data_IF_433500632965
#
_entry.id   IF_433500632965
#
_cell.length_a   1.000
_cell.length_b   1.000
_cell.length_c   1.000
_cell.angle_alpha   90.00
_cell.angle_beta   90.00
_cell.angle_gamma   90.00
#
_symmetry.space_group_name_H-M   'P 1'
#
loop_
_entity.id
_entity.type
_entity.pdbx_description
1 polymer ?
#
# COMPACT_ATOMS: atom_id res chain seq x y z
N UNK A 1 -21.21 13.67 11.52
CA UNK A 1 -20.31 14.04 10.69
C UNK A 1 -19.22 13.00 10.08
N UNK A 2 -19.11 13.06 8.95
CA UNK A 2 -18.19 11.75 8.40
C UNK A 2 -16.43 12.47 8.87
N UNK A 3 -16.43 11.00 9.38
CA UNK A 3 -14.59 11.26 10.11
C UNK A 3 -13.80 10.12 8.92
N UNK A 4 -13.38 10.82 8.22
CA UNK A 4 -12.74 9.88 6.75
C UNK A 4 -11.00 9.39 7.32
N UNK A 5 -10.51 8.17 7.27
CA UNK A 5 -9.18 7.44 7.69
C UNK A 5 -8.50 7.19 6.51
N UNK A 6 -7.25 7.42 6.50
CA UNK A 6 -6.38 7.43 5.27
C UNK A 6 -5.73 6.28 5.30
N UNK A 7 -5.82 4.94 5.01
CA UNK A 7 -4.76 3.91 5.21
C UNK A 7 -4.04 3.55 4.36
N UNK A 8 -2.61 2.60 3.91
CA UNK A 8 -2.03 2.15 3.08
C UNK A 8 -1.01 0.85 3.62
N UNK A 9 -0.61 0.18 2.66
CA UNK A 9 0.51 -0.58 2.95
C UNK A 9 2.26 0.02 2.93
N UNK A 10 3.05 -0.47 3.40
CA UNK A 10 4.36 0.01 3.10
C UNK A 10 5.22 0.16 1.83
N UNK A 11 3.97 -0.65 0.78
CA UNK A 11 4.90 -0.41 -0.49
C UNK A 11 4.76 1.46 -0.79
N UNK A 12 3.78 1.76 -0.49
CA UNK A 12 3.77 3.40 -0.75
C UNK A 12 5.19 4.36 -0.35
N UNK A 13 5.68 4.83 -1.50
CA UNK A 13 6.55 5.34 -1.47
C UNK A 13 6.11 6.83 -0.93
N UNK A 14 5.69 7.30 0.16
CA UNK A 14 5.46 8.41 0.66
C UNK A 14 6.23 9.26 1.54
N UNK A 15 6.23 10.90 1.89
CA UNK A 15 6.94 11.27 2.74
C UNK A 15 6.50 10.64 4.36
N UNK A 16 7.25 11.77 5.29
CA UNK A 16 7.06 11.41 6.53
C UNK A 16 6.02 12.13 6.82
N UNK A 17 6.08 13.76 6.33
CA UNK A 17 5.49 14.75 6.38
C UNK A 17 4.35 14.47 5.89
N UNK A 18 3.71 14.38 4.93
CA UNK A 18 2.63 13.95 3.59
C UNK A 18 1.56 12.54 5.03
N UNK A 19 2.67 11.88 5.36
CA UNK A 19 2.02 10.84 6.68
C UNK A 19 1.49 11.66 8.04
N UNK A 20 2.09 12.35 8.56
CA UNK A 20 1.74 13.63 9.23
C UNK A 20 0.75 14.03 9.25
N UNK A 21 0.11 15.10 8.15
CA UNK A 21 -0.53 15.95 7.85
C UNK A 21 -1.48 15.44 7.28
N UNK A 22 -1.44 13.81 7.18
CA UNK A 22 -3.05 13.59 7.24
C UNK A 22 -3.28 12.34 8.11
N UNK A 23 -2.51 12.36 9.23
CA UNK A 23 -2.82 11.11 9.92
C UNK A 23 -2.41 9.75 9.17
N UNK A 24 -2.12 9.42 7.73
CA UNK A 24 -2.15 7.89 7.18
C UNK A 24 -1.65 7.12 8.08
N UNK A 25 -2.35 5.95 8.01
CA UNK A 25 -1.97 4.59 8.98
C UNK A 25 -1.27 3.70 8.01
N UNK A 26 0.11 3.14 7.99
CA UNK A 26 0.76 2.55 7.36
C UNK A 26 0.65 1.40 7.97
N UNK A 27 0.68 0.11 7.40
CA UNK A 27 0.18 -1.41 7.26
C UNK A 27 1.62 -1.74 7.01
N UNK A 28 2.29 -2.10 7.70
CA UNK A 28 4.16 -2.72 7.18
C UNK A 28 3.68 -4.12 6.31
N UNK A 29 4.57 -4.21 5.37
CA UNK A 29 4.72 -6.09 5.00
C UNK A 29 5.72 -6.23 6.19
N UNK A 30 5.80 -7.61 5.99
CA UNK A 30 7.31 -8.30 6.61
C UNK A 30 8.49 -8.76 5.75
N UNK A 31 9.41 -8.77 6.18
CA UNK A 31 10.70 -9.26 5.42
C UNK A 31 11.42 -9.86 6.19
N UNK A 32 11.17 -11.26 5.70
CA UNK A 32 11.00 -12.90 5.91
C UNK A 32 12.70 -12.88 4.92
N UNK A 33 13.74 -13.22 6.25
CA UNK A 33 14.93 -14.06 5.72
C UNK A 33 14.68 -15.79 6.76
N UNK A 34 15.28 -16.19 6.29
CA UNK A 34 15.99 -17.84 6.54
C UNK A 34 15.88 -18.05 8.39
N UNK A 35 16.43 -17.08 8.81
CA UNK A 35 16.33 -16.94 10.12
C UNK A 35 16.13 -16.21 11.05
N UNK A 36 15.42 -14.90 10.54
CA UNK A 36 14.93 -13.64 10.95
C UNK A 36 13.57 -13.16 10.12
N UNK A 37 13.15 -12.48 10.62
CA UNK A 37 11.86 -11.71 10.43
C UNK A 37 11.94 -10.16 10.90
N UNK A 38 12.00 -9.03 9.54
CA UNK A 38 11.30 -8.02 10.00
C UNK A 38 10.33 -7.19 9.91
N UNK A 39 10.00 -5.58 10.32
CA UNK A 39 9.01 -5.10 10.32
C UNK A 39 9.60 -3.65 8.99
N UNK A 40 8.87 -3.69 7.94
CA UNK A 40 9.59 -3.10 6.71
C UNK A 40 9.28 -1.38 6.99
N UNK A 41 10.32 -0.86 6.89
CA UNK A 41 10.67 0.74 7.26
C UNK A 41 10.17 0.56 9.07
N UNK A 42 10.32 -0.18 9.69
CA UNK A 42 10.21 -0.05 11.40
C UNK A 42 11.38 -0.30 11.76
N UNK A 43 11.54 -1.85 12.04
CA UNK A 43 12.89 -2.23 12.47
C UNK A 43 13.88 -2.79 11.25
N UNK A 44 13.61 -2.57 10.23
CA UNK A 44 14.59 -2.74 8.80
C UNK A 44 14.50 -1.46 7.55
N UNK A 45 15.71 -0.84 7.56
CA UNK A 45 15.70 0.09 6.23
C UNK A 45 15.74 -0.58 4.91
N UNK A 46 15.50 0.34 3.80
CA UNK A 46 15.75 -0.02 2.60
C UNK A 46 16.93 -0.22 2.63
N UNK A 47 17.97 0.41 2.83
CA UNK A 47 19.13 0.65 2.82
C UNK A 47 19.83 -0.75 3.04
N UNK A 48 19.23 -1.30 4.86
CA UNK A 48 19.89 -2.43 4.98
C UNK A 48 19.34 -3.87 4.46
N UNK A 49 18.51 -4.12 3.31
CA UNK A 49 17.62 -4.55 2.92
C UNK A 49 18.73 -4.51 1.78
N UNK A 50 18.94 -3.73 0.84
CA UNK A 50 19.92 -3.68 -0.17
C UNK A 50 21.15 -4.16 0.19
N UNK A 51 21.87 -3.72 0.89
CA UNK A 51 23.02 -4.53 1.38
C UNK A 51 23.15 -5.92 1.87
N UNK A 52 22.09 -6.48 2.57
CA UNK A 52 22.09 -7.68 2.95
C UNK A 52 21.84 -8.60 1.62
N UNK A 53 20.87 -8.16 0.43
CA UNK A 53 20.52 -8.47 -0.90
C UNK A 53 21.50 -9.33 -1.44
N UNK A 54 22.35 -9.55 -1.60
CA UNK A 54 24.18 -9.69 -1.62
C UNK A 54 24.69 -11.06 -1.37
N UNK A 55 23.86 -11.18 -0.31
CA UNK A 55 24.51 -12.55 0.81
C UNK A 55 23.00 -13.45 0.92
N UNK A 56 21.90 -12.72 1.14
CA UNK A 56 20.67 -13.41 0.99
C UNK A 56 19.28 -12.44 0.82
N UNK A 57 18.79 -13.12 -0.70
CA UNK A 57 17.38 -12.70 -0.40
C UNK A 57 16.24 -12.55 0.09
N UNK A 58 15.76 -11.61 1.15
CA UNK A 58 14.69 -12.00 1.32
C UNK A 58 13.28 -12.19 0.63
N UNK A 59 12.52 -12.51 1.35
CA UNK A 59 10.87 -12.94 0.73
C UNK A 59 10.27 -11.71 1.37
N UNK A 60 9.21 -10.94 1.02
CA UNK A 60 8.12 -10.50 1.50
C UNK A 60 6.99 -11.00 1.64
N UNK A 61 6.10 -10.36 2.78
CA UNK A 61 4.78 -11.08 3.15
C UNK A 61 3.62 -10.38 3.41
N UNK A 62 2.68 -9.61 3.17
CA UNK A 62 1.89 -8.37 2.99
C UNK A 62 1.37 -8.10 4.83
N UNK A 63 0.74 -7.23 4.91
CA UNK A 63 0.34 -7.27 6.31
C UNK A 63 -0.89 -8.47 6.48
N UNK A 64 -0.77 -8.84 8.05
CA UNK A 64 -1.53 -9.66 8.30
C UNK A 64 -2.89 -9.61 8.44
N UNK A 65 -3.72 -10.40 8.99
CA UNK A 65 -4.84 -10.01 9.10
C UNK A 65 -5.52 -9.35 10.97
N UNK A 66 -4.75 -9.70 11.21
CA UNK A 66 -4.85 -9.83 12.61
C UNK A 66 -4.09 -8.21 12.85
N UNK A 67 -3.12 -8.03 11.60
CA UNK A 67 -2.73 -6.24 11.68
C UNK A 67 -3.38 -5.32 11.21
N UNK A 68 -4.55 -5.68 9.95
CA UNK A 68 -5.08 -5.20 9.29
C UNK A 68 -6.64 -4.80 10.68
N UNK A 69 -7.11 -6.10 10.91
CA UNK A 69 -7.94 -5.90 12.05
C UNK A 69 -7.57 -5.21 12.91
N UNK A 70 -6.64 -5.28 13.86
CA UNK A 70 -6.16 -4.41 14.63
C UNK A 70 -6.37 -2.73 14.50
N UNK A 71 -5.74 -2.63 12.85
CA UNK A 71 -5.99 -0.66 12.60
C UNK A 71 -7.29 -0.73 12.50
N UNK A 72 -8.49 -1.75 12.02
CA UNK A 72 -9.60 -0.76 12.41
C UNK A 72 -10.64 -1.01 13.62
N UNK A 73 -9.99 -1.95 14.81
CA UNK A 73 -9.95 -1.80 15.67
C UNK A 73 -9.70 -0.30 16.61
N UNK A 74 -8.90 0.67 16.16
CA UNK A 74 -7.95 1.15 16.64
C UNK A 74 -9.01 2.47 15.78
N UNK A 75 -9.19 2.41 14.92
CA UNK A 75 -10.39 3.30 13.89
C UNK A 75 -11.99 3.64 14.52
N UNK A 76 -12.48 2.54 14.99
CA UNK A 76 -13.69 2.65 15.36
C UNK A 76 -13.59 3.14 16.66
N UNK A 77 -12.34 2.77 17.51
CA UNK A 77 -12.29 3.33 19.04
C UNK A 77 -12.09 4.55 18.66
N UNK A 78 -11.74 5.30 17.85
CA UNK A 78 -11.47 7.06 17.24
C UNK A 78 -12.22 7.30 16.84
N UNK A 79 -13.61 6.68 17.03
CA UNK A 79 -14.63 7.03 16.15
C UNK A 79 -14.91 7.62 14.59
N UNK A 80 -14.17 6.74 13.71
CA UNK A 80 -14.20 6.97 12.32
C UNK A 80 -15.23 6.48 11.78
N UNK A 81 -15.65 7.22 10.78
CA UNK A 81 -17.10 6.54 10.37
C UNK A 81 -16.62 5.96 8.55
N UNK A 82 -15.47 6.87 8.26
CA UNK A 82 -15.45 5.89 6.92
C UNK A 82 -13.68 5.88 6.30
N UNK A 83 -13.07 4.99 5.73
CA UNK A 83 -12.15 4.28 5.45
C UNK A 83 -11.87 4.50 4.06
N UNK A 84 -10.39 5.27 3.63
CA UNK A 84 -9.92 4.77 2.21
C UNK A 84 -8.92 3.93 1.86
N UNK A 85 -8.70 3.01 1.61
CA UNK A 85 -7.34 2.29 1.61
C UNK A 85 -7.17 1.92 0.48
N UNK A 86 -5.86 2.82 0.27
CA UNK A 86 -5.04 2.68 -0.80
C UNK A 86 -4.07 2.00 -0.90
N UNK A 87 -4.08 0.69 -1.96
CA UNK A 87 -2.84 -0.81 -1.65
C UNK A 87 -2.55 -0.96 -2.55
N UNK A 88 -1.43 -1.94 -2.78
CA UNK A 88 -0.41 -1.97 -3.68
C UNK A 88 -1.65 -2.88 -4.57
N UNK A 89 -1.08 -2.97 -5.85
CA UNK A 89 -1.57 -4.19 -6.80
C UNK A 89 -2.08 -5.44 -6.69
N UNK A 90 -3.41 -5.47 -6.62
CA UNK A 90 -3.89 -6.91 -6.49
C UNK A 90 -2.56 -7.87 -7.25
N UNK A 91 -2.56 -7.55 -8.32
CA UNK A 91 -1.58 -8.27 -9.04
C UNK A 91 0.41 -8.72 -8.58
N UNK A 92 0.70 -7.72 -7.68
CA UNK A 92 2.01 -8.18 -6.75
C UNK A 92 1.51 -8.68 -5.70
N UNK A 93 0.34 -8.27 -4.53
CA UNK A 93 0.28 -9.05 -3.13
C UNK A 93 -1.53 -9.17 -3.09
N UNK A 94 -1.43 -9.93 -2.39
CA UNK A 94 -2.92 -10.25 -1.96
C UNK A 94 -3.37 -8.85 -1.02
N UNK A 95 -2.55 -8.34 -0.85
CA UNK A 95 -3.16 -7.00 0.64
C UNK A 95 -4.60 -6.55 0.40
N UNK A 96 -4.57 -6.27 -1.14
CA UNK A 96 -6.41 -5.91 -1.78
C UNK A 96 -7.04 -6.88 -1.00
N UNK A 97 -6.75 -7.98 -1.54
CA UNK A 97 -8.22 -9.44 -0.73
C UNK A 97 -8.17 -9.05 0.51
N UNK A 98 -7.26 -9.00 1.56
CA UNK A 98 -7.02 -9.12 2.90
C UNK A 98 -7.62 -7.80 3.20
N UNK A 99 -7.40 -6.91 2.93
CA UNK A 99 -7.98 -5.53 3.29
C UNK A 99 -9.79 -5.96 3.42
N UNK A 100 -9.96 -5.97 1.94
CA UNK A 100 -11.51 -6.78 2.11
C UNK A 100 -11.67 -7.97 2.76
N UNK A 101 -11.53 -8.50 3.03
CA UNK A 101 -12.34 -9.29 4.16
C UNK A 101 -12.00 -8.84 5.55
N UNK A 102 -11.10 -8.47 6.05
CA UNK A 102 -11.16 -7.72 7.19
C UNK A 102 -12.37 -6.74 7.30
N UNK A 103 -12.06 -5.59 6.23
CA UNK A 103 -13.25 -4.36 6.60
C UNK A 103 -14.82 -5.10 6.20
N UNK A 104 -14.98 -6.16 6.35
CA UNK A 104 -16.46 -6.54 6.02
C UNK A 104 -17.05 -6.94 7.09
N UNK A 105 -16.12 -7.28 8.60
CA UNK A 105 -16.35 -7.31 9.83
C UNK A 105 -16.49 -6.17 10.68
N UNK A 106 -16.35 -4.91 10.40
CA UNK A 106 -16.40 -3.64 10.97
C UNK A 106 -17.70 -3.03 9.76
N UNK A 107 -18.79 -3.33 10.05
CA UNK A 107 -20.28 -2.57 9.51
C UNK A 107 -20.50 -1.34 9.81
N UNK A 108 -19.46 -0.50 10.77
CA UNK A 108 -19.70 0.71 11.34
C UNK A 108 -18.98 1.84 10.88
N UNK A 109 -17.71 1.28 9.86
CA UNK A 109 -16.69 1.91 9.24
C UNK A 109 -17.24 1.54 7.97
N UNK A 110 -17.97 2.60 6.74
CA UNK A 110 -17.83 2.68 5.19
C UNK A 110 -16.58 2.51 5.04
N UNK A 111 -15.95 1.27 4.29
CA UNK A 111 -14.43 1.50 3.54
C UNK A 111 -14.55 1.26 2.18
N UNK A 112 -14.04 2.17 1.50
CA UNK A 112 -13.34 1.87 -0.11
C UNK A 112 -12.28 1.37 -0.16
N UNK A 113 -11.90 0.28 -0.69
CA UNK A 113 -10.64 -0.08 -0.87
C UNK A 113 -10.18 0.38 -2.55
N UNK A 114 -9.02 0.76 -2.87
CA UNK A 114 -7.99 1.12 -4.02
C UNK A 114 -7.57 -0.16 -4.29
N UNK A 115 -8.11 -0.85 -5.21
CA UNK A 115 -6.43 -1.70 -6.00
C UNK A 115 -5.95 -0.18 -6.87
N UNK A 116 -4.98 -0.21 -6.58
CA UNK A 116 -4.23 0.57 -7.85
C UNK A 116 -3.57 0.43 -8.74
N UNK A 117 -3.24 -1.08 -9.01
CA UNK A 117 -2.85 -1.74 -9.88
C UNK A 117 -1.26 -1.24 -10.39
N UNK A 118 -0.81 -0.58 -9.52
CA UNK A 118 0.40 0.16 -9.39
C UNK A 118 0.95 -0.43 -8.11
N UNK A 119 2.23 0.42 -7.82
CA UNK A 119 3.49 0.70 -6.52
C UNK A 119 3.29 1.64 -6.36
N UNK A 120 4.48 1.72 -5.45
CA UNK A 120 5.34 2.87 -5.14
C UNK A 120 4.82 4.24 -5.25
N UNK A 121 5.25 5.31 -5.77
CA UNK A 121 4.72 6.84 -5.56
C UNK A 121 3.31 6.59 -6.21
N UNK A 122 3.02 6.00 -6.85
CA UNK A 122 1.46 6.34 -7.51
C UNK A 122 0.37 6.04 -6.36
N UNK A 123 0.60 5.06 -5.25
CA UNK A 123 0.24 5.10 -4.17
C UNK A 123 0.37 6.39 -3.17
N UNK A 124 1.80 6.38 -2.62
CA UNK A 124 1.49 8.42 -2.01
C UNK A 124 0.84 9.22 -2.76
N UNK A 125 0.91 9.45 -4.02
CA UNK A 125 0.82 10.49 -4.64
C UNK A 125 -1.14 10.35 -4.52
N UNK A 126 -1.75 9.50 -4.93
CA UNK A 126 -3.40 8.83 -4.49
C UNK A 126 -3.51 9.27 -2.93
N UNK A 127 -2.67 8.87 -2.01
CA UNK A 127 -3.21 9.01 -0.93
C UNK A 127 -3.01 10.96 0.04
N UNK A 128 -1.69 11.42 -0.78
CA UNK A 128 -1.79 12.86 -1.05
C UNK A 128 -2.84 13.81 -1.51
N UNK A 129 -3.23 12.77 -2.65
CA UNK A 129 -4.22 14.03 -3.28
C UNK A 129 -5.84 13.88 -2.32
N UNK A 130 -5.87 12.57 -1.70
CA UNK A 130 -7.06 12.41 -0.58
C UNK A 130 -7.05 13.14 0.26
N UNK A 131 -5.80 13.58 0.96
CA UNK A 131 -5.55 13.70 1.79
C UNK A 131 -6.10 15.29 1.94
N UNK A 132 -5.68 15.82 0.57
CA UNK A 132 -6.07 17.02 0.33
C UNK A 132 -7.31 17.47 0.13
N UNK A 133 -8.26 16.51 -0.35
CA UNK A 133 -9.49 16.44 -0.73
C UNK A 133 -10.30 16.41 0.88
N UNK A 134 -9.79 15.77 1.66
CA UNK A 134 -10.36 15.58 3.11
C UNK A 134 -10.23 17.04 4.28
N UNK A 135 -9.11 17.64 3.68
CA UNK A 135 -8.54 18.57 4.75
C UNK A 135 -9.69 20.36 3.45
N UNK A 136 -9.86 19.80 2.49
CA UNK A 136 -10.43 20.86 1.78
C UNK A 136 -12.64 20.74 2.34
N UNK A 137 -12.84 19.63 2.96
CA UNK A 137 -13.92 19.20 3.47
C UNK A 137 -14.96 18.35 2.52
N UNK A 138 -14.22 18.00 1.75
CA UNK A 138 -14.82 17.01 0.23
C UNK A 138 -15.89 15.52 0.69
N UNK A 139 -17.35 15.66 0.79
CA UNK A 139 -17.35 14.00 1.37
C UNK A 139 -17.16 12.71 0.59
N UNK A 140 -16.89 11.76 1.88
CA UNK A 140 -16.13 10.28 1.34
C UNK A 140 -16.70 10.24 0.12
N UNK A 141 -17.91 10.54 -0.53
CA UNK A 141 -18.32 9.55 -1.62
C UNK A 141 -17.57 10.56 -3.01
N UNK A 142 -17.66 11.91 -2.69
CA UNK A 142 -16.89 12.56 -3.93
C UNK A 142 -15.42 12.47 -3.91
N UNK A 143 -14.72 12.49 -2.61
CA UNK A 143 -13.13 11.19 -2.95
C UNK A 143 -13.15 10.20 -3.60
N UNK A 144 -14.51 9.27 -3.27
CA UNK A 144 -14.16 7.68 -3.92
C UNK A 144 -14.24 8.19 -5.15
N UNK A 145 -15.03 9.09 -5.41
CA UNK A 145 -15.31 9.12 -7.54
C UNK A 145 -14.18 9.46 -8.15
N UNK A 146 -13.31 10.81 -6.98
CA UNK A 146 -12.39 11.00 -8.01
C UNK A 146 -10.81 10.55 -7.64
N UNK A 147 -10.18 9.37 -7.11
CA UNK A 147 -9.41 8.41 -6.97
C UNK A 147 -9.10 7.73 -8.66
N UNK A 148 -10.13 7.27 -9.40
CA UNK A 148 -10.00 6.70 -10.71
C UNK A 148 -9.70 7.98 -11.42
N UNK A 149 -9.93 8.69 -11.47
CA UNK A 149 -9.42 10.12 -12.47
C UNK A 149 -8.27 10.27 -12.10
N UNK A 150 -7.25 10.08 -10.46
CA UNK A 150 -6.17 10.71 -10.18
C UNK A 150 -5.65 9.81 -11.14
N UNK A 151 -6.23 8.21 -11.14
CA UNK A 151 -4.87 7.50 -11.31
C UNK A 151 -4.71 7.15 -12.97
N UNK A 152 -5.92 8.12 -13.51
CA UNK A 152 -5.70 7.96 -14.98
C UNK A 152 -4.54 8.97 -15.25
N UNK A 153 -4.09 10.05 -14.57
CA UNK A 153 -3.03 11.09 -15.10
C UNK A 153 -1.60 10.72 -13.99
N UNK A 154 -1.53 9.39 -13.61
CA UNK A 154 -0.73 8.88 -13.37
C UNK A 154 0.22 7.52 -14.08
N UNK A 155 1.08 8.48 -14.68
CA UNK A 155 1.94 7.38 -15.38
C UNK A 155 3.38 6.75 -14.24
N UNK A 156 3.80 5.92 -14.24
CA UNK A 156 4.66 5.05 -13.41
C UNK A 156 5.56 4.17 -14.41
N UNK A 157 6.90 4.77 -14.18
CA UNK A 157 7.70 4.66 -14.99
C UNK A 157 8.95 3.99 -14.23
N UNK A 158 9.42 2.64 -14.02
CA UNK A 158 10.20 1.95 -13.12
C UNK A 158 11.65 1.18 -13.87
N UNK A 159 13.00 1.47 -13.66
CA UNK A 159 13.77 0.50 -14.31
C UNK A 159 14.54 -0.64 -13.62
N UNK A 160 14.23 -1.81 -13.86
CA UNK A 160 15.00 -2.67 -13.87
C UNK A 160 16.63 -3.11 -13.66
N UNK A 161 17.51 -2.81 -13.11
CA UNK A 161 18.67 -3.05 -13.15
C UNK A 161 19.34 -4.75 -13.23
N UNK A 162 18.60 -5.44 -12.80
CA UNK A 162 18.57 -6.63 -13.20
C UNK A 162 16.72 -6.95 -12.72
N UNK A 163 16.68 -8.32 -13.77
CA UNK A 163 15.18 -9.63 -13.65
C UNK A 163 15.48 -10.26 -12.54
N UNK A 164 16.71 -10.46 -12.03
CA UNK A 164 16.99 -11.49 -11.17
C UNK A 164 16.09 -11.65 -10.00
N UNK A 165 16.30 -10.41 -9.03
CA UNK A 165 15.28 -10.51 -7.87
C UNK A 165 13.42 -10.54 -8.16
N UNK A 166 13.00 -9.75 -9.01
CA UNK A 166 11.89 -10.24 -9.27
C UNK A 166 11.15 -11.29 -9.53
N UNK A 167 12.45 -12.25 -10.67
CA UNK A 167 12.00 -13.92 -10.20
C UNK A 167 12.56 -14.35 -9.45
N UNK A 168 13.26 -14.03 -8.56
CA UNK A 168 13.57 -14.66 -7.07
C UNK A 168 12.37 -14.71 -6.32
N UNK A 169 11.78 -13.39 -6.65
CA UNK A 169 10.59 -13.01 -5.92
C UNK A 169 9.26 -13.76 -6.38
N UNK A 170 9.05 -14.46 -7.12
CA UNK A 170 8.24 -14.24 -8.09
C UNK A 170 7.31 -13.98 -8.27
N UNK A 171 7.96 -12.42 -8.59
CA UNK A 171 6.35 -11.31 -9.37
C UNK A 171 6.86 -11.05 -10.50
N UNK A 172 8.13 -12.30 -11.36
CA UNK A 172 8.26 -11.64 -12.75
C UNK A 172 7.27 -12.02 -13.71
N UNK A 173 6.41 -12.67 -13.27
CA UNK A 173 5.00 -13.21 -14.28
C UNK A 173 4.34 -11.98 -14.74
N UNK A 174 4.14 -11.74 -13.67
CA UNK A 174 2.97 -10.61 -13.28
C UNK A 174 3.10 -8.87 -13.51
N UNK A 175 4.88 -9.17 -13.59
CA UNK A 175 5.29 -7.77 -14.17
C UNK A 175 5.39 -7.91 -15.82
N UNK A 176 5.66 -8.92 -16.17
CA UNK A 176 5.69 -9.12 -17.99
C UNK A 176 4.67 -8.77 -18.92
N UNK A 177 3.36 -8.78 -18.19
CA UNK A 177 2.17 -8.43 -18.71
C UNK A 177 2.45 -7.18 -18.92
N UNK A 178 3.15 -6.42 -18.27
CA UNK A 178 3.16 -4.92 -18.53
C UNK A 178 4.91 -4.63 -19.28
N UNK A 179 5.79 -5.53 -19.27
CA UNK A 179 7.15 -5.40 -20.26
C UNK A 179 6.36 -6.50 -21.45
N UNK A 180 5.72 -6.41 -22.44
CA UNK A 180 5.67 -6.65 -23.24
C UNK A 180 6.87 -6.57 -24.50
N UNK A 181 7.56 -7.58 -25.36
CA UNK A 181 7.94 -8.19 -26.17
C UNK A 181 10.26 -7.22 -26.07
N UNK A 182 10.17 -6.43 -25.11
CA UNK A 182 11.54 -5.63 -25.15
C UNK A 182 12.77 -5.99 -23.81
N UNK A 183 13.21 -7.47 -24.22
CA UNK A 183 14.25 -7.94 -23.74
C UNK A 183 14.21 -9.40 -24.63
N UNK A 184 15.06 -9.17 -25.51
CA UNK A 184 16.52 -9.78 -26.61
C UNK A 184 17.56 -9.22 -25.82
#
# INVERSE_FOLDING_TARGET
>A
MEKIALITDSACDIDSETVSKYNIRILPFKIIYTDREYTDKVDITSKEIYDNMKSEIPKSSQPTMEDIESAYKKLEAENYTHVIAVVISSGLSGTYNAFKIVSEKFESIETYIYDTKSTSVCEGIILKNCGELIEAGKPFASIVQAIPEMKKKLHFFFVFGSLEYARKGGRIGRISGTIGELLD
#
